data_IF_394884144998
#
_entry.id   IF_394884144998
#
_cell.length_a   1.000
_cell.length_b   1.000
_cell.length_c   1.000
_cell.angle_alpha   90.00
_cell.angle_beta   90.00
_cell.angle_gamma   90.00
#
_symmetry.space_group_name_H-M   'P 1'
#
loop_
_entity.id
_entity.type
_entity.pdbx_description
1 polymer ?
#
# COMPACT_ATOMS: atom_id res chain seq x y z
N UNK A 1 -6.39 -5.30 -16.50
CA UNK A 1 -6.99 -4.99 -15.08
C UNK A 1 -8.62 -5.33 -15.43
N UNK A 2 -8.35 -6.29 -15.17
CA UNK A 2 -10.47 -7.13 -14.40
C UNK A 2 -11.59 -6.12 -14.25
N UNK A 3 -11.15 -4.85 -13.74
CA UNK A 3 -12.36 -3.64 -13.14
C UNK A 3 -12.68 -2.92 -14.44
N UNK A 4 -11.96 -2.98 -15.88
CA UNK A 4 -12.15 -1.94 -16.46
C UNK A 4 -12.91 -2.77 -17.73
N UNK A 5 -13.43 -3.77 -17.00
CA UNK A 5 -13.98 -4.84 -18.32
C UNK A 5 -15.97 -4.65 -18.28
N UNK A 6 -16.32 -4.37 -17.10
CA UNK A 6 -17.82 -3.94 -16.90
C UNK A 6 -18.05 -3.30 -15.47
N UNK A 7 -17.81 -1.67 -15.58
CA UNK A 7 -18.34 -0.67 -14.89
C UNK A 7 -19.32 -0.71 -13.83
N UNK A 8 -20.22 -1.66 -14.68
CA UNK A 8 -21.22 -1.47 -13.05
C UNK A 8 -21.14 -2.47 -12.35
N UNK A 9 -20.10 -3.90 -12.50
CA UNK A 9 -20.01 -4.45 -11.70
C UNK A 9 -18.39 -4.14 -10.53
N UNK A 10 -18.16 -3.16 -11.14
CA UNK A 10 -16.68 -2.84 -10.57
C UNK A 10 -16.72 -1.35 -10.11
N UNK A 11 -17.99 -0.61 -9.94
CA UNK A 11 -18.05 0.55 -9.26
C UNK A 11 -17.88 0.80 -7.94
N UNK A 12 -18.26 -0.49 -7.22
CA UNK A 12 -17.93 -0.40 -5.64
C UNK A 12 -16.66 -1.25 -5.60
N UNK A 13 -15.75 -0.70 -4.57
CA UNK A 13 -14.50 -1.74 -3.90
C UNK A 13 -15.08 -3.15 -3.11
N UNK A 14 -15.93 -2.61 -2.94
CA UNK A 14 -16.40 -3.99 -1.68
C UNK A 14 -17.20 -5.08 -2.62
N UNK A 15 -17.90 -4.62 -3.91
CA UNK A 15 -18.06 -5.67 -5.12
C UNK A 15 -16.63 -6.32 -5.38
N UNK A 16 -16.09 -5.48 -5.95
CA UNK A 16 -14.50 -5.92 -6.64
C UNK A 16 -13.80 -6.64 -5.70
N UNK A 17 -13.97 -6.62 -4.43
CA UNK A 17 -13.44 -7.30 -3.13
C UNK A 17 -14.04 -9.02 -3.05
N UNK A 18 -15.25 -8.63 -2.81
CA UNK A 18 -16.56 -9.92 -3.11
C UNK A 18 -16.05 -10.94 -4.09
N UNK A 19 -16.34 -10.21 -4.80
CA UNK A 19 -16.57 -10.87 -6.69
C UNK A 19 -14.28 -12.19 -6.52
N UNK A 20 -14.00 -11.27 -6.36
CA UNK A 20 -12.19 -11.64 -6.40
C UNK A 20 -12.29 -12.62 -4.74
N UNK A 21 -12.91 -12.88 -3.94
CA UNK A 21 -12.86 -13.92 -3.04
C UNK A 21 -13.72 -14.77 -3.75
N UNK A 22 -14.84 -14.97 -4.11
CA UNK A 22 -15.53 -15.76 -4.58
C UNK A 22 -15.41 -16.62 -5.59
N UNK A 23 -14.44 -15.78 -6.46
CA UNK A 23 -13.42 -16.89 -8.00
C UNK A 23 -12.68 -17.10 -7.46
N UNK A 24 -12.22 -17.28 -5.78
CA UNK A 24 -10.71 -17.68 -5.91
C UNK A 24 -9.55 -17.63 -6.23
N UNK A 25 -9.53 -15.37 -6.69
CA UNK A 25 -8.48 -14.93 -7.61
C UNK A 25 -8.06 -13.87 -6.63
N UNK A 26 -8.79 -13.60 -5.57
CA UNK A 26 -8.04 -12.27 -4.83
C UNK A 26 -6.13 -12.34 -4.43
N UNK A 27 -6.10 -13.63 -4.19
CA UNK A 27 -4.31 -13.81 -4.05
C UNK A 27 -3.63 -13.97 -5.22
N UNK A 28 -4.42 -14.49 -6.44
CA UNK A 28 -3.55 -14.57 -7.21
C UNK A 28 -3.00 -13.30 -8.66
N UNK A 29 -1.45 -13.42 -8.70
CA UNK A 29 -1.36 -12.66 -10.26
C UNK A 29 -1.71 -10.94 -9.97
N UNK A 30 -2.06 -10.29 -10.17
CA UNK A 30 -2.43 -9.51 -10.64
C UNK A 30 -3.97 -9.22 -10.43
N UNK A 31 -4.29 -9.23 -9.37
CA UNK A 31 -5.57 -9.19 -8.30
C UNK A 31 -5.92 -7.92 -7.86
N UNK A 32 -7.08 -7.23 -7.87
CA UNK A 32 -7.75 -5.78 -7.47
C UNK A 32 -7.39 -5.89 -6.32
N UNK A 33 -7.58 -7.05 -5.31
CA UNK A 33 -7.72 -7.11 -4.05
C UNK A 33 -5.96 -7.05 -3.53
N UNK A 34 -5.29 -7.78 -4.24
CA UNK A 34 -3.79 -7.49 -4.03
C UNK A 34 -3.15 -6.34 -4.43
N UNK A 35 -3.81 -5.79 -5.49
CA UNK A 35 -3.56 -4.39 -5.22
C UNK A 35 -3.91 -3.46 -4.32
N UNK A 36 -4.99 -3.40 -3.72
CA UNK A 36 -5.28 -2.72 -3.02
C UNK A 36 -5.01 -3.27 -1.39
N UNK A 37 -4.42 -4.35 -1.45
CA UNK A 37 -4.06 -4.34 -0.25
C UNK A 37 -2.28 -3.85 -0.12
N UNK A 38 -1.51 -3.27 -0.98
CA UNK A 38 -0.89 -2.60 -1.23
C UNK A 38 -0.91 -1.08 -1.14
N UNK A 39 -2.13 -0.60 -2.17
CA UNK A 39 -2.55 0.57 -1.83
C UNK A 39 -2.49 1.37 -0.26
N UNK A 40 -3.55 0.31 0.09
CA UNK A 40 -4.02 0.61 1.39
C UNK A 40 -2.31 0.95 2.63
N UNK A 41 -1.50 0.42 2.52
CA UNK A 41 -0.39 0.29 3.00
C UNK A 41 0.80 1.43 2.83
N UNK A 42 0.58 1.74 1.51
CA UNK A 42 1.37 2.80 1.04
C UNK A 42 0.09 4.38 1.51
N UNK A 43 -1.28 4.05 2.03
CA UNK A 43 -1.57 5.30 2.31
C UNK A 43 -1.73 5.18 4.37
N UNK A 44 -1.30 4.36 4.84
CA UNK A 44 -0.82 3.90 5.80
C UNK A 44 0.47 4.63 6.30
N UNK A 45 1.30 4.57 4.91
CA UNK A 45 2.51 5.01 5.34
C UNK A 45 2.92 6.70 4.94
N UNK A 46 1.53 7.07 3.99
CA UNK A 46 1.68 8.73 3.88
C UNK A 46 1.14 9.19 4.81
N UNK A 47 0.07 8.24 5.76
CA UNK A 47 -0.69 8.89 6.82
C UNK A 47 0.48 9.30 8.11
N UNK A 48 1.18 8.11 8.53
CA UNK A 48 2.50 8.08 9.68
C UNK A 48 3.32 9.35 8.86
N UNK A 49 3.50 9.22 8.08
CA UNK A 49 5.00 10.25 7.70
C UNK A 49 4.11 11.43 7.94
N UNK A 50 2.83 12.00 7.75
CA UNK A 50 2.35 13.55 7.88
C UNK A 50 1.94 13.81 9.19
N UNK A 51 1.53 12.68 9.85
CA UNK A 51 1.06 12.60 11.39
C UNK A 51 2.81 13.14 12.18
N UNK A 52 3.79 12.70 11.54
CA UNK A 52 5.37 12.94 12.29
C UNK A 52 5.44 14.24 11.61
N UNK A 53 5.35 14.68 10.47
CA UNK A 53 5.59 15.92 9.99
C UNK A 53 4.90 16.83 10.69
N UNK A 54 3.73 17.04 11.02
CA UNK A 54 2.95 17.79 11.67
C UNK A 54 3.41 17.79 13.06
N UNK A 55 3.58 16.73 13.91
CA UNK A 55 4.06 16.61 15.26
C UNK A 55 5.44 17.43 15.34
N UNK A 56 6.55 17.10 14.34
CA UNK A 56 7.92 18.09 14.41
C UNK A 56 7.89 18.42 12.98
N UNK A 57 7.58 19.54 12.44
CA UNK A 57 8.34 20.13 11.43
C UNK A 57 9.62 20.26 11.04
N UNK A 58 10.38 20.35 12.33
CA UNK A 58 11.90 20.64 12.39
C UNK A 58 12.80 18.98 12.12
N UNK A 59 12.34 18.28 12.11
CA UNK A 59 12.72 16.88 11.87
C UNK A 59 12.83 16.73 10.20
N UNK A 60 14.03 15.95 10.50
CA UNK A 60 15.07 15.76 8.80
C UNK A 60 14.20 14.79 8.17
N UNK A 61 13.70 15.34 6.83
CA UNK A 61 12.79 14.33 6.32
C UNK A 61 13.48 12.83 6.04
N UNK A 62 14.78 12.64 6.00
CA UNK A 62 15.51 10.91 6.04
C UNK A 62 14.15 10.30 7.24
N UNK A 63 14.55 10.92 8.35
CA UNK A 63 13.87 10.14 9.89
C UNK A 63 12.65 9.91 10.02
N UNK A 64 11.90 11.13 9.57
CA UNK A 64 10.49 10.94 9.05
C UNK A 64 10.20 9.64 8.19
N UNK A 65 10.84 9.75 7.15
CA UNK A 65 10.73 8.59 6.23
C UNK A 65 11.27 7.33 6.58
N UNK A 66 12.74 7.51 7.42
CA UNK A 66 12.69 6.01 7.82
C UNK A 66 11.65 5.74 9.12
N UNK A 67 11.26 6.54 10.15
CA UNK A 67 10.60 5.76 11.10
C UNK A 67 9.27 5.64 10.06
N UNK A 68 8.63 6.22 9.51
CA UNK A 68 7.31 5.95 8.81
C UNK A 68 7.52 4.41 8.12
N UNK A 69 8.28 4.43 7.06
CA UNK A 69 8.46 3.12 6.24
C UNK A 69 8.56 1.77 6.94
N UNK A 70 9.63 1.88 8.76
CA UNK A 70 10.35 1.12 9.26
C UNK A 70 8.28 0.81 9.85
N UNK A 71 7.62 0.83 10.56
CA UNK A 71 6.43 0.73 11.30
C UNK A 71 5.18 0.27 10.13
N UNK A 72 5.34 0.67 8.95
CA UNK A 72 4.44 0.40 7.91
C UNK A 72 4.69 -0.29 6.70
N UNK A 73 5.61 -0.25 5.57
CA UNK A 73 5.85 -0.75 4.36
C UNK A 73 6.66 -1.80 4.81
N UNK A 74 7.92 -1.86 5.86
CA UNK A 74 8.88 -2.47 6.04
C UNK A 74 8.46 -3.94 6.33
N UNK A 75 7.67 -4.06 7.16
CA UNK A 75 7.40 -5.39 7.42
C UNK A 75 6.59 -6.65 6.27
N UNK A 76 5.88 -5.62 5.21
CA UNK A 76 5.42 -6.29 4.06
C UNK A 76 6.76 -6.61 2.76
N UNK A 77 7.86 -6.18 2.81
CA UNK A 77 9.05 -5.72 2.07
C UNK A 77 9.80 -6.85 2.41
N UNK A 78 9.63 -7.69 1.07
CA UNK A 78 11.17 -8.62 1.06
C UNK A 78 12.65 -7.78 1.32
N UNK A 79 14.02 -8.67 1.28
CA UNK A 79 15.14 -8.04 1.53
C UNK A 79 15.53 -7.43 0.09
N UNK A 80 15.38 -7.71 -0.85
CA UNK A 80 15.45 -6.81 -2.18
C UNK A 80 15.22 -5.62 -2.11
N UNK A 81 13.06 -5.11 -1.57
CA UNK A 81 12.42 -4.22 -1.38
C UNK A 81 13.05 -3.13 -0.17
N UNK A 82 13.47 -3.51 1.08
CA UNK A 82 13.84 -3.29 1.89
C UNK A 82 15.73 -2.67 1.37
N UNK A 83 16.34 -3.58 0.67
CA UNK A 83 17.92 -3.02 0.39
C UNK A 83 18.25 -1.77 -0.68
N UNK A 84 16.33 -2.03 -1.57
CA UNK A 84 16.76 -0.88 -2.45
C UNK A 84 15.81 0.55 -1.68
N UNK A 85 15.25 0.13 -0.74
CA UNK A 85 14.48 1.53 -0.08
C UNK A 85 15.86 2.33 0.79
N UNK A 86 16.85 1.20 1.25
CA UNK A 86 18.10 2.29 2.12
C UNK A 86 19.25 2.94 1.12
N UNK A 87 18.80 2.42 -0.21
CA UNK A 87 19.73 3.36 -0.93
C UNK A 87 19.22 5.03 -2.10
N UNK A 88 17.50 4.95 -1.55
CA UNK A 88 17.05 5.64 -1.63
C UNK A 88 17.11 7.15 -0.64
N UNK A 89 17.10 6.52 0.33
CA UNK A 89 16.84 7.36 1.36
C UNK A 89 18.21 7.31 1.91
#
# INVERSE_FOLDING_TARGET
>A
MLCNSDPSIYSNLVEILKKEADEGKARKGASCSKAFVWLARSLDFTGALFQRLVADPGQKMEQLVEESYSITLKPWHGWISTAAYKVIV
#
